data_IF_586891904301
#
_entry.id   IF_586891904301
#
_cell.length_a   1.000
_cell.length_b   1.000
_cell.length_c   1.000
_cell.angle_alpha   90.00
_cell.angle_beta   90.00
_cell.angle_gamma   90.00
#
_symmetry.space_group_name_H-M   'P 1'
#
loop_
_entity.id
_entity.type
_entity.pdbx_description
1 polymer ?
#
# COMPACT_ATOMS: atom_id res chain seq x y z
N UNK A 1 -25.42 -40.44 -60.40
CA UNK A 1 -24.54 -40.69 -59.39
C UNK A 1 -24.44 -39.16 -58.34
N UNK A 2 -25.41 -38.71 -58.13
CA UNK A 2 -25.30 -37.43 -57.36
C UNK A 2 -26.41 -37.18 -56.53
N UNK A 3 -26.25 -38.16 -55.44
CA UNK A 3 -27.62 -38.44 -54.49
C UNK A 3 -27.33 -38.34 -52.83
N UNK A 4 -25.71 -37.19 -52.97
CA UNK A 4 -25.34 -37.69 -51.10
C UNK A 4 -24.38 -36.61 -50.50
N UNK A 5 -25.16 -35.16 -50.81
CA UNK A 5 -24.55 -34.24 -50.71
C UNK A 5 -25.44 -32.94 -49.33
N UNK A 6 -26.71 -33.31 -49.61
CA UNK A 6 -28.24 -32.70 -48.93
C UNK A 6 -28.63 -33.34 -47.87
N UNK A 7 -27.51 -33.59 -47.22
CA UNK A 7 -27.61 -34.94 -46.06
C UNK A 7 -26.75 -34.04 -44.29
N UNK A 8 -26.27 -32.87 -44.82
CA UNK A 8 -25.30 -32.36 -43.77
C UNK A 8 -25.71 -31.15 -42.97
N UNK A 9 -26.85 -30.60 -43.68
CA UNK A 9 -27.25 -29.05 -43.12
C UNK A 9 -28.77 -29.61 -42.42
N UNK A 10 -29.44 -31.00 -41.98
CA UNK A 10 -30.18 -31.10 -41.35
C UNK A 10 -29.88 -31.22 -39.36
N UNK A 11 -28.25 -30.75 -39.05
CA UNK A 11 -28.20 -31.15 -37.51
C UNK A 11 -28.60 -29.54 -37.22
N UNK A 12 -29.79 -29.20 -36.19
CA UNK A 12 -30.21 -28.45 -35.48
C UNK A 12 -29.20 -27.35 -34.84
N UNK A 13 -28.35 -27.20 -35.98
CA UNK A 13 -27.61 -25.73 -35.13
C UNK A 13 -28.62 -24.47 -34.93
N UNK A 14 -29.17 -24.79 -33.67
CA UNK A 14 -29.93 -23.73 -33.20
C UNK A 14 -29.32 -22.46 -32.84
N UNK A 15 -29.23 -21.21 -33.88
CA UNK A 15 -28.56 -20.24 -33.69
C UNK A 15 -28.50 -19.06 -32.43
N UNK A 16 -27.73 -18.98 -32.09
CA UNK A 16 -27.83 -17.73 -30.80
C UNK A 16 -28.47 -16.42 -31.40
N UNK A 17 -29.56 -16.24 -30.46
CA UNK A 17 -30.68 -15.24 -30.64
C UNK A 17 -29.85 -13.83 -30.63
N UNK A 18 -30.34 -12.71 -31.02
CA UNK A 18 -29.74 -11.76 -30.94
C UNK A 18 -30.37 -11.09 -29.32
N UNK A 19 -31.88 -11.44 -28.72
CA UNK A 19 -32.03 -11.35 -28.00
C UNK A 19 -31.25 -11.76 -26.52
N UNK A 20 -31.04 -12.84 -26.80
CA UNK A 20 -30.16 -13.74 -25.78
C UNK A 20 -29.32 -12.95 -25.49
N UNK A 21 -28.35 -12.87 -26.54
CA UNK A 21 -26.81 -11.85 -25.79
C UNK A 21 -27.29 -10.10 -25.57
N UNK A 22 -28.51 -9.88 -25.61
CA UNK A 22 -29.06 -8.56 -25.08
C UNK A 22 -29.74 -9.08 -23.47
N UNK A 23 -30.04 -9.74 -23.74
CA UNK A 23 -30.21 -10.03 -21.68
C UNK A 23 -29.24 -10.19 -20.79
N UNK A 24 -28.07 -11.04 -21.30
CA UNK A 24 -26.67 -11.26 -20.79
C UNK A 24 -26.10 -9.62 -20.21
N UNK A 25 -26.17 -8.74 -21.35
CA UNK A 25 -25.22 -7.52 -21.23
C UNK A 25 -26.03 -6.85 -20.36
N UNK A 26 -27.44 -6.68 -20.23
CA UNK A 26 -27.90 -6.27 -19.53
C UNK A 26 -28.21 -6.49 -17.75
N UNK A 27 -27.92 -7.55 -17.51
CA UNK A 27 -27.50 -8.69 -16.39
C UNK A 27 -25.98 -8.34 -16.20
N UNK A 28 -24.98 -8.16 -17.01
CA UNK A 28 -23.44 -7.85 -16.90
C UNK A 28 -23.79 -6.07 -16.52
N UNK A 29 -24.15 -5.47 -17.01
CA UNK A 29 -24.19 -3.75 -16.81
C UNK A 29 -25.05 -3.85 -15.25
N UNK A 30 -25.81 -4.37 -15.04
CA UNK A 30 -26.63 -4.21 -14.02
C UNK A 30 -25.49 -4.48 -12.55
N UNK A 31 -24.96 -6.14 -12.43
CA UNK A 31 -23.79 -6.23 -11.64
C UNK A 31 -23.09 -5.54 -11.99
N UNK A 32 -22.20 -5.16 -13.16
CA UNK A 32 -20.97 -3.69 -12.99
C UNK A 32 -21.53 -2.58 -12.07
N UNK A 33 -22.81 -2.24 -12.44
CA UNK A 33 -22.88 -1.16 -11.90
C UNK A 33 -22.84 -1.26 -10.41
N UNK A 34 -23.04 -2.09 -9.54
CA UNK A 34 -22.66 -2.18 -8.12
C UNK A 34 -20.89 -2.65 -8.01
N UNK A 35 -20.37 -3.58 -8.51
CA UNK A 35 -19.63 -3.96 -8.36
C UNK A 35 -18.35 -2.99 -8.29
N UNK A 36 -18.36 -1.96 -9.96
CA UNK A 36 -17.20 -1.63 -9.63
C UNK A 36 -17.27 -0.38 -8.76
N UNK A 37 -18.01 0.38 -7.97
CA UNK A 37 -17.42 1.27 -7.10
C UNK A 37 -17.10 0.86 -5.59
N UNK A 38 -17.91 -0.59 -5.40
CA UNK A 38 -17.52 -1.64 -4.13
C UNK A 38 -15.98 -1.92 -4.38
N UNK A 39 -15.72 -2.21 -5.86
CA UNK A 39 -14.21 -2.76 -6.22
C UNK A 39 -13.03 -1.65 -5.40
N UNK A 40 -13.74 -0.47 -6.78
CA UNK A 40 -12.50 0.17 -6.21
C UNK A 40 -12.61 1.22 -4.79
N UNK A 41 -13.63 1.15 -4.05
CA UNK A 41 -13.25 1.11 -2.60
C UNK A 41 -12.23 0.34 -1.83
N UNK A 42 -12.74 -0.58 -2.25
CA UNK A 42 -11.76 -2.26 -1.77
C UNK A 42 -10.42 -2.16 -1.78
N UNK A 43 -10.30 -1.72 -3.24
CA UNK A 43 -8.66 -1.63 -3.75
C UNK A 43 -8.03 -0.55 -2.79
N UNK A 44 -8.36 0.39 -2.58
CA UNK A 44 -8.03 1.87 -1.91
C UNK A 44 -7.94 1.29 -0.33
N UNK A 45 -8.61 0.69 0.16
CA UNK A 45 -8.68 0.39 1.57
C UNK A 45 -7.24 -0.37 1.59
N UNK A 46 -7.21 -1.57 1.00
CA UNK A 46 -6.12 -2.37 0.70
C UNK A 46 -4.92 -1.46 0.45
N UNK A 47 -4.83 -0.43 -0.50
CA UNK A 47 -3.79 0.21 -0.94
C UNK A 47 -2.97 0.92 0.28
N UNK A 48 -4.26 1.74 1.42
CA UNK A 48 -4.21 2.06 2.49
C UNK A 48 -3.37 1.55 3.59
N UNK A 49 -3.86 0.10 4.04
CA UNK A 49 -3.72 -1.22 4.86
C UNK A 49 -1.89 -1.22 4.64
N UNK A 50 -1.85 -1.07 2.96
CA UNK A 50 -0.63 -1.28 2.86
C UNK A 50 0.33 -0.63 3.28
N UNK A 51 0.16 0.51 3.49
CA UNK A 51 1.03 1.90 3.09
C UNK A 51 1.39 2.21 5.38
N UNK A 52 -0.26 1.50 5.89
CA UNK A 52 -0.10 1.56 7.38
C UNK A 52 0.82 0.37 7.66
N UNK A 53 1.25 -0.37 7.25
CA UNK A 53 1.66 -2.13 7.09
C UNK A 53 2.85 -1.78 7.24
N UNK A 54 3.73 -1.27 6.47
CA UNK A 54 4.97 -0.26 5.70
C UNK A 54 5.47 0.32 6.76
N UNK A 55 4.90 1.32 7.45
CA UNK A 55 5.32 2.13 8.16
C UNK A 55 5.23 1.32 9.79
N UNK A 56 4.52 0.78 10.45
CA UNK A 56 4.65 -0.27 11.58
C UNK A 56 5.65 -1.47 11.49
N UNK A 57 5.77 -2.09 10.25
CA UNK A 57 7.06 -2.76 10.17
C UNK A 57 8.47 -1.98 10.18
N UNK A 58 8.08 -0.77 9.64
CA UNK A 58 9.44 0.29 9.87
C UNK A 58 9.71 0.76 11.10
N UNK A 59 8.85 1.19 11.96
CA UNK A 59 8.54 1.45 13.33
C UNK A 59 9.60 0.41 14.44
N UNK A 60 9.62 -0.89 13.69
CA UNK A 60 9.74 -2.29 14.67
C UNK A 60 11.52 -2.15 14.07
N UNK A 61 11.72 -1.97 12.73
CA UNK A 61 13.02 -2.17 12.75
C UNK A 61 13.77 -0.82 13.25
N UNK A 62 13.07 0.29 13.08
CA UNK A 62 13.91 1.12 14.06
C UNK A 62 13.68 0.91 15.46
N UNK A 63 12.86 0.56 15.92
CA UNK A 63 13.92 0.19 17.58
C UNK A 63 14.51 -0.69 17.81
N UNK A 64 14.79 -1.66 17.03
CA UNK A 64 15.78 -2.82 16.77
C UNK A 64 16.91 -2.11 16.95
N UNK A 65 16.88 -0.90 16.04
CA UNK A 65 18.34 -0.39 15.47
C UNK A 65 19.15 0.32 17.01
N UNK A 66 18.02 0.94 17.64
CA UNK A 66 18.36 1.72 19.07
C UNK A 66 18.75 0.79 20.16
N UNK A 67 18.41 -0.45 20.00
CA UNK A 67 19.11 -0.94 21.37
C UNK A 67 20.58 -1.30 21.26
N UNK A 68 20.64 -1.43 19.69
CA UNK A 68 23.05 -1.19 19.91
C UNK A 68 23.29 0.00 19.70
N UNK A 69 22.56 1.21 18.83
CA UNK A 69 23.03 2.15 18.85
C UNK A 69 22.69 3.17 19.95
N UNK A 70 21.40 3.00 20.50
CA UNK A 70 21.19 3.85 21.18
C UNK A 70 20.98 5.20 21.28
N UNK A 71 20.36 6.12 19.96
CA UNK A 71 20.03 6.86 19.42
C UNK A 71 18.67 6.26 18.22
N UNK A 72 18.01 7.46 17.57
CA UNK A 72 17.02 7.18 16.51
C UNK A 72 17.47 8.24 15.36
N UNK A 73 18.66 8.70 15.33
CA UNK A 73 19.25 9.53 14.37
C UNK A 73 20.06 9.19 12.98
N UNK A 74 18.86 9.69 12.01
CA UNK A 74 19.69 8.87 10.53
C UNK A 74 21.11 9.37 10.34
N UNK A 75 22.07 10.19 10.40
CA UNK A 75 23.41 10.29 10.47
C UNK A 75 24.08 8.77 11.23
N UNK A 76 23.46 8.22 12.50
CA UNK A 76 23.70 7.23 13.36
C UNK A 76 23.40 5.75 12.66
N UNK A 77 22.23 5.67 11.86
CA UNK A 77 21.88 4.59 11.12
C UNK A 77 22.01 4.43 9.93
N UNK A 78 22.01 5.31 9.13
CA UNK A 78 22.32 5.29 7.67
C UNK A 78 23.84 6.29 7.57
N UNK A 79 24.83 6.18 7.98
CA UNK A 79 26.17 6.79 7.96
C UNK A 79 26.40 7.23 6.38
N UNK A 80 26.52 8.28 5.82
CA UNK A 80 27.50 8.51 4.53
C UNK A 80 28.61 7.80 4.14
N UNK A 81 28.41 6.38 3.54
CA UNK A 81 29.97 5.81 3.29
C UNK A 81 29.88 5.13 4.32
N UNK A 82 29.15 4.38 5.35
CA UNK A 82 29.08 3.45 6.15
C UNK A 82 27.73 2.60 5.65
N UNK A 83 27.83 1.02 6.93
CA UNK A 83 26.51 0.30 6.36
C UNK A 83 25.36 0.94 6.88
N UNK A 84 24.56 0.45 5.89
CA UNK A 84 22.92 1.29 6.36
C UNK A 84 22.75 -0.02 7.03
N UNK A 85 22.04 -0.13 8.43
CA UNK A 85 21.74 -0.69 9.61
C UNK A 85 20.13 -0.73 9.59
N UNK A 86 19.58 0.04 9.08
CA UNK A 86 18.25 -0.26 8.85
C UNK A 86 17.82 -1.12 7.65
N UNK A 87 18.49 -1.12 6.66
CA UNK A 87 18.48 -1.64 5.40
C UNK A 87 18.73 -3.65 5.80
N UNK A 88 19.93 -3.29 6.79
CA UNK A 88 20.45 -4.83 7.18
C UNK A 88 19.24 -5.54 8.33
N UNK A 89 19.05 -4.72 9.00
CA UNK A 89 17.48 -5.13 9.86
C UNK A 89 16.24 -5.17 9.36
N UNK A 90 15.91 -4.60 8.01
CA UNK A 90 14.92 -4.65 7.23
C UNK A 90 15.02 -4.82 5.77
N UNK A 91 15.47 -5.35 4.83
CA UNK A 91 15.84 -5.43 3.70
C UNK A 91 15.32 -5.27 2.94
N UNK A 92 13.83 -4.96 3.07
CA UNK A 92 12.70 -5.16 2.25
C UNK A 92 12.11 -3.77 2.33
N UNK A 93 12.79 -2.83 3.03
CA UNK A 93 12.35 -1.89 3.25
C UNK A 93 13.42 -0.55 2.72
N UNK A 94 13.09 0.43 1.73
CA UNK A 94 14.38 1.30 1.75
C UNK A 94 13.57 2.57 3.03
N UNK A 95 14.96 2.95 3.26
CA UNK A 95 14.49 4.05 4.53
C UNK A 95 14.84 5.09 3.95
N UNK A 96 14.60 6.35 3.88
CA UNK A 96 15.22 7.79 3.29
C UNK A 96 14.87 8.72 4.40
N UNK A 97 15.89 9.58 4.46
CA UNK A 97 15.80 10.09 5.70
C UNK A 97 15.51 11.69 5.24
N UNK A 98 14.53 12.06 6.02
CA UNK A 98 13.82 13.33 5.74
C UNK A 98 12.78 13.95 7.07
N UNK A 99 13.05 15.53 7.33
CA UNK A 99 12.23 16.09 8.19
C UNK A 99 10.65 16.31 8.33
N UNK A 100 10.07 16.01 9.42
CA UNK A 100 9.02 15.86 9.11
C UNK A 100 7.99 14.88 8.50
N UNK A 101 8.72 13.67 8.94
CA UNK A 101 8.41 12.33 8.36
C UNK A 101 6.92 12.00 8.73
N UNK A 102 6.69 12.05 9.60
CA UNK A 102 5.25 11.27 9.78
C UNK A 102 4.00 12.31 9.83
N UNK A 103 3.98 13.64 9.63
CA UNK A 103 3.54 14.30 9.02
C UNK A 103 3.48 15.34 7.27
N UNK A 104 4.88 14.78 6.61
CA UNK A 104 4.70 15.14 5.44
C UNK A 104 5.78 13.97 4.76
N UNK A 105 5.37 12.95 4.65
CA UNK A 105 6.06 11.53 4.00
C UNK A 105 5.53 12.30 2.30
N UNK A 106 6.83 11.79 1.59
CA UNK A 106 7.16 11.90 0.38
C UNK A 106 7.19 10.39 -0.22
N UNK A 107 8.29 9.48 0.31
CA UNK A 107 8.14 8.28 -0.08
C UNK A 107 6.95 7.18 -0.35
N UNK A 108 6.76 6.65 -1.24
CA UNK A 108 5.50 5.91 -2.06
C UNK A 108 5.88 4.44 -1.48
N UNK A 109 4.65 3.92 -0.82
CA UNK A 109 4.71 2.86 -0.34
C UNK A 109 4.76 1.69 -1.20
N UNK A 110 4.43 2.14 -2.75
CA UNK A 110 4.46 0.75 -3.55
C UNK A 110 5.78 0.77 -4.19
N UNK A 111 6.64 1.58 -3.81
CA UNK A 111 8.10 1.34 -4.17
C UNK A 111 8.88 0.58 -2.66
N UNK A 112 8.00 0.16 -1.53
CA UNK A 112 8.18 -0.42 -0.36
C UNK A 112 9.54 0.88 0.44
N UNK A 113 9.27 1.98 -0.31
CA UNK A 113 10.07 3.26 0.62
C UNK A 113 9.25 3.95 1.90
N UNK A 114 9.57 3.86 2.89
CA UNK A 114 9.43 5.20 4.28
C UNK A 114 9.85 6.27 4.52
N UNK A 115 9.42 7.43 4.92
CA UNK A 115 10.72 8.30 5.30
C UNK A 115 10.91 8.40 6.75
N UNK A 116 11.69 8.77 7.31
CA UNK A 116 11.90 8.62 8.49
C UNK A 116 12.75 10.02 9.27
N UNK A 117 12.87 9.89 10.42
CA UNK A 117 13.82 10.95 11.09
C UNK A 117 13.45 11.08 12.31
N UNK A 118 14.63 11.16 13.41
CA UNK A 118 14.58 10.98 14.60
C UNK A 118 16.08 11.39 15.25
N UNK A 119 16.08 11.41 16.52
CA UNK A 119 17.28 12.07 18.08
C UNK A 119 17.74 10.75 18.76
N UNK A 120 17.88 10.83 19.99
CA UNK A 120 18.10 10.47 20.97
C UNK A 120 16.99 9.58 21.77
N UNK A 121 15.82 10.61 21.67
CA UNK A 121 14.34 10.22 22.46
C UNK A 121 13.25 10.30 21.60
N UNK A 122 13.16 10.30 20.21
CA UNK A 122 11.93 10.46 19.48
C UNK A 122 12.40 10.00 18.18
N UNK A 123 11.54 9.54 17.45
CA UNK A 123 11.57 9.35 15.58
C UNK A 123 10.10 9.87 15.04
N UNK A 124 10.23 10.07 14.00
CA UNK A 124 9.32 9.97 12.88
C UNK A 124 9.12 8.97 11.90
N UNK A 125 7.96 8.65 11.55
CA UNK A 125 8.38 7.55 9.99
C UNK A 125 6.58 7.57 9.32
N UNK A 126 7.04 7.68 8.37
CA UNK A 126 5.66 7.43 7.19
C UNK A 126 5.88 7.25 5.79
N UNK A 127 4.96 7.23 5.49
CA UNK A 127 4.56 7.15 4.01
C UNK A 127 3.48 7.42 3.00
N UNK A 128 3.67 7.03 1.90
CA UNK A 128 2.05 7.52 1.04
C UNK A 128 1.83 6.07 0.14
N UNK A 129 0.34 6.37 0.51
CA UNK A 129 -0.01 4.81 0.00
C UNK A 129 -0.60 5.17 -1.56
N UNK A 130 -1.17 4.36 -2.00
CA UNK A 130 -1.65 4.13 -4.01
C UNK A 130 -2.62 5.17 -3.75
N UNK A 131 -3.35 5.13 -2.89
CA UNK A 131 -4.43 5.79 -2.79
C UNK A 131 -4.28 7.53 -2.76
N UNK A 132 -3.43 7.95 -2.68
CA UNK A 132 -2.87 9.39 -2.28
C UNK A 132 -2.89 9.56 -0.83
N UNK A 133 -3.00 8.81 -0.30
CA UNK A 133 -2.97 9.48 1.10
C UNK A 133 -1.61 9.49 2.34
N UNK A 134 -1.61 9.91 3.04
CA UNK A 134 -0.07 9.96 3.98
C UNK A 134 -0.55 9.49 5.26
N UNK A 135 0.33 8.29 5.98
CA UNK A 135 0.58 7.89 7.57
C UNK A 135 1.87 7.74 7.47
N UNK A 136 1.76 8.38 9.16
CA UNK A 136 2.61 8.70 9.54
C UNK A 136 2.55 8.50 10.88
N UNK A 137 4.07 7.97 11.66
CA UNK A 137 3.73 7.93 13.56
C UNK A 137 4.76 8.31 13.94
N UNK A 138 4.84 9.78 14.81
CA UNK A 138 5.97 10.43 15.69
C UNK A 138 5.87 9.25 16.89
N UNK A 139 6.87 8.76 17.43
CA UNK A 139 7.07 8.46 18.72
C UNK A 139 8.00 9.42 19.46
N UNK A 140 7.46 9.45 20.77
CA UNK A 140 8.36 9.94 22.16
C UNK A 140 8.74 9.17 22.98
N UNK A 141 9.99 8.94 23.46
CA UNK A 141 10.36 7.99 24.05
C UNK A 141 10.71 8.90 25.90
N UNK A 142 10.42 10.14 25.90
CA UNK A 142 10.58 10.89 26.81
C UNK A 142 9.85 10.86 27.90
N UNK A 143 9.78 11.04 28.84
CA UNK A 143 9.15 11.17 30.11
C UNK A 143 7.38 11.57 30.20
N UNK A 144 7.14 12.04 29.10
CA UNK A 144 5.88 12.19 28.96
C UNK A 144 5.33 11.42 26.96
N UNK A 145 6.05 10.35 27.21
CA UNK A 145 6.05 9.40 25.58
C UNK A 145 4.62 8.97 25.62
N UNK A 146 4.60 9.09 24.15
CA UNK A 146 3.56 8.58 23.16
C UNK A 146 3.79 8.05 21.98
N UNK A 147 2.86 7.81 21.19
CA UNK A 147 2.64 7.44 20.00
C UNK A 147 2.04 8.77 19.51
N UNK A 148 2.44 9.40 18.41
CA UNK A 148 0.72 10.33 17.74
C UNK A 148 0.96 10.09 16.24
N UNK A 149 -0.09 9.64 15.58
CA UNK A 149 -0.71 8.96 14.46
C UNK A 149 -1.18 10.41 13.87
N UNK A 150 -0.45 10.22 12.65
CA UNK A 150 -0.92 11.12 11.32
C UNK A 150 -1.28 10.34 10.27
N UNK A 151 -2.49 11.07 9.73
CA UNK A 151 -2.93 11.41 7.90
C UNK A 151 -3.39 12.12 8.02
N UNK A 152 -2.66 12.51 6.08
CA UNK A 152 -2.78 13.43 5.55
C UNK A 152 -2.55 14.67 6.21
N UNK A 153 -1.23 14.41 7.07
CA UNK A 153 -0.35 15.55 8.08
C UNK A 153 -1.26 16.02 9.47
N UNK A 154 -2.77 15.59 9.24
CA UNK A 154 -3.21 15.90 10.38
C UNK A 154 -3.57 14.72 11.54
N UNK A 155 -2.77 15.16 13.28
CA UNK A 155 -3.70 14.00 13.81
C UNK A 155 -4.96 13.53 14.19
N UNK A 156 -4.71 12.30 13.75
CA UNK A 156 -6.43 10.99 14.22
C UNK A 156 -5.45 9.49 14.14
N UNK A 157 -5.91 9.24 14.78
CA UNK A 157 -5.66 7.37 15.17
C UNK A 157 -5.90 6.67 13.67
N UNK A 158 -5.09 5.86 13.10
CA UNK A 158 -4.99 4.80 12.59
C UNK A 158 -5.06 3.06 12.33
#
# INVERSE_FOLDING_TARGET
MMTKIRKRLSGGEGGFTLIELLVVIIIIAILAAIAIPTFLGQRQKAQDAAAKSLVRNAMTAIESAYVDTRTFAPASLQPSGGDDLLAQIEPSITFVALDNAAKTPTALASAATVNYTGDASSYEVGSVSESDKTFGVAVNKGANGGNTFYVDGGDKDW
#
